data_IF_546349686942
#
_entry.id   IF_546349686942
#
_cell.length_a   1.000
_cell.length_b   1.000
_cell.length_c   1.000
_cell.angle_alpha   90.00
_cell.angle_beta   90.00
_cell.angle_gamma   90.00
#
_symmetry.space_group_name_H-M   'P 1'
#
loop_
_entity.id
_entity.type
_entity.pdbx_description
1 polymer ?
#
# COMPACT_ATOMS: atom_id res chain seq x y z
N UNK A 1 -2.59 -0.20 -3.36
CA UNK A 1 -2.01 0.47 -4.65
C UNK A 1 -0.18 0.13 -3.65
N UNK A 2 0.58 0.51 -4.25
CA UNK A 2 1.71 0.50 -3.92
C UNK A 2 2.97 2.29 -4.26
N UNK A 3 3.41 2.77 -2.94
CA UNK A 3 4.03 3.89 -3.15
C UNK A 3 5.40 3.64 -2.75
N UNK A 4 6.81 4.50 -3.31
CA UNK A 4 7.79 4.45 -2.96
C UNK A 4 8.60 5.86 -2.77
N UNK A 5 9.43 5.78 -1.73
CA UNK A 5 10.32 7.32 -1.86
C UNK A 5 11.68 6.62 -2.97
N UNK A 6 11.44 7.64 -3.91
CA UNK A 6 12.58 7.38 -4.90
C UNK A 6 13.51 8.40 -4.68
N UNK A 7 13.95 9.27 -3.63
CA UNK A 7 14.46 10.50 -3.45
C UNK A 7 15.33 9.78 -2.27
N UNK A 8 16.93 10.43 -2.55
CA UNK A 8 17.69 10.25 -1.42
C UNK A 8 17.26 10.68 -0.02
N UNK A 9 16.79 11.89 -0.12
CA UNK A 9 16.39 12.30 1.41
C UNK A 9 15.16 11.56 1.47
N UNK A 10 15.01 11.39 3.09
CA UNK A 10 13.90 10.47 3.67
C UNK A 10 12.88 11.69 3.32
N UNK A 11 11.24 11.48 3.19
CA UNK A 11 10.42 11.69 3.87
C UNK A 11 9.38 11.52 4.96
N UNK A 12 9.34 12.50 5.86
CA UNK A 12 8.15 11.85 7.29
C UNK A 12 6.68 12.43 6.64
N UNK A 13 6.10 11.64 7.70
CA UNK A 13 4.33 11.96 7.71
C UNK A 13 3.64 12.14 6.33
N UNK A 14 4.05 10.77 6.15
CA UNK A 14 3.08 10.22 4.98
C UNK A 14 1.71 9.99 5.24
N UNK A 15 1.15 10.64 4.58
CA UNK A 15 -0.25 10.49 4.18
C UNK A 15 -1.05 9.82 2.81
N UNK A 16 -2.41 9.24 2.72
CA UNK A 16 -2.81 9.20 1.38
C UNK A 16 -4.56 9.61 1.95
N UNK A 17 -4.69 10.38 0.30
CA UNK A 17 -5.94 10.35 0.46
C UNK A 17 -6.49 10.33 -0.91
N UNK A 18 -7.52 9.74 -0.85
CA UNK A 18 -8.36 9.42 -2.29
C UNK A 18 -9.71 9.91 -2.66
N UNK A 19 -9.76 9.98 -4.29
CA UNK A 19 -11.56 10.82 -4.45
C UNK A 19 -11.50 10.11 -5.85
N UNK A 20 -13.06 9.49 -5.91
CA UNK A 20 -13.79 8.57 -6.60
C UNK A 20 -14.28 9.52 -7.34
N UNK A 21 -14.26 9.77 -9.20
CA UNK A 21 -14.69 10.44 -9.89
C UNK A 21 -15.82 9.91 -10.98
N UNK A 22 -16.69 9.92 -10.64
CA UNK A 22 -17.95 9.15 -11.48
C UNK A 22 -18.84 10.63 -12.01
N UNK A 23 -19.10 10.16 -13.34
CA UNK A 23 -20.11 10.95 -14.33
C UNK A 23 -21.49 10.33 -14.40
N UNK A 24 -22.44 11.17 -13.84
CA UNK A 24 -23.55 10.80 -13.31
C UNK A 24 -24.28 10.56 -15.15
N UNK A 25 -25.51 10.16 -15.11
CA UNK A 25 -26.57 10.08 -16.53
C UNK A 25 -26.88 11.73 -17.18
N UNK A 26 -26.74 12.68 -15.97
CA UNK A 26 -27.06 13.90 -16.40
C UNK A 26 -26.05 14.88 -16.92
N UNK A 27 -24.85 14.16 -16.86
CA UNK A 27 -23.51 14.85 -17.42
C UNK A 27 -22.75 15.34 -15.58
N UNK A 28 -23.44 15.08 -14.59
CA UNK A 28 -22.99 15.79 -13.58
C UNK A 28 -21.62 15.25 -12.82
N UNK A 29 -20.79 15.48 -12.32
CA UNK A 29 -19.36 14.77 -11.96
C UNK A 29 -19.45 14.87 -10.09
N UNK A 30 -19.79 13.55 -9.85
CA UNK A 30 -19.90 13.03 -8.73
C UNK A 30 -18.49 12.53 -7.73
N UNK A 31 -18.18 13.52 -6.61
CA UNK A 31 -16.89 13.45 -6.28
C UNK A 31 -16.81 12.42 -4.55
N UNK A 32 -16.47 11.29 -4.26
CA UNK A 32 -16.51 10.56 -3.00
C UNK A 32 -15.22 10.64 -2.32
N UNK A 33 -14.94 10.36 -1.08
CA UNK A 33 -14.16 10.37 -0.77
C UNK A 33 -13.68 8.88 -0.46
N UNK A 34 -12.04 8.58 -0.73
CA UNK A 34 -12.04 7.04 -0.59
C UNK A 34 -10.96 6.73 0.53
N UNK A 35 -11.49 6.04 1.51
CA UNK A 35 -9.99 5.75 2.53
C UNK A 35 -9.02 4.40 2.67
N UNK A 36 -7.92 5.21 2.37
CA UNK A 36 -6.77 4.14 2.15
C UNK A 36 -6.30 3.75 3.75
N UNK A 37 -5.67 2.85 4.16
CA UNK A 37 -5.03 2.43 5.34
C UNK A 37 -3.98 1.78 4.45
N UNK A 38 -2.62 2.13 5.77
CA UNK A 38 -1.39 1.37 5.75
C UNK A 38 -1.63 -0.02 6.16
N UNK A 39 -1.06 -0.81 5.61
CA UNK A 39 -1.08 -2.29 5.74
C UNK A 39 0.25 -2.46 6.91
N UNK A 40 -0.12 -3.11 7.95
CA UNK A 40 0.36 -3.88 9.16
C UNK A 40 0.66 -2.77 10.39
N UNK A 41 0.14 -1.31 10.25
CA UNK A 41 -0.26 -0.28 10.96
C UNK A 41 -1.41 0.24 11.10
N UNK A 42 -1.94 0.52 12.26
CA UNK A 42 -3.32 1.30 12.59
C UNK A 42 -3.08 2.49 12.66
N UNK A 43 -2.12 3.04 11.96
CA UNK A 43 -2.10 4.50 12.59
C UNK A 43 -2.30 5.32 10.86
N UNK A 44 -3.45 6.17 10.19
CA UNK A 44 -3.21 6.75 9.23
C UNK A 44 -1.91 7.63 8.37
N UNK A 45 -1.33 7.47 9.48
CA UNK A 45 0.11 8.43 9.02
C UNK A 45 1.71 7.26 9.07
N UNK A 46 1.76 7.42 8.11
CA UNK A 46 3.71 6.75 8.49
C UNK A 46 4.31 8.10 8.53
N UNK A 47 5.41 7.22 9.89
CA UNK A 47 6.06 8.05 10.25
C UNK A 47 7.77 8.16 9.63
N UNK A 48 7.85 7.56 8.48
CA UNK A 48 8.82 7.14 8.05
C UNK A 48 8.68 6.98 6.62
N UNK A 49 9.09 7.71 5.61
CA UNK A 49 9.04 7.46 4.00
C UNK A 49 10.53 6.16 3.53
N UNK A 50 11.10 5.53 4.18
CA UNK A 50 12.23 4.44 4.03
C UNK A 50 12.02 3.55 3.01
N UNK A 51 11.23 2.50 2.78
CA UNK A 51 10.62 1.65 1.92
C UNK A 51 9.21 1.72 1.81
N UNK A 52 9.16 0.78 0.58
CA UNK A 52 7.81 1.06 -0.19
C UNK A 52 6.65 0.34 0.56
N UNK A 53 5.55 1.68 0.74
CA UNK A 53 4.73 1.35 1.64
C UNK A 53 3.41 0.49 0.88
N UNK A 54 2.44 -0.52 1.28
CA UNK A 54 1.31 -0.77 0.73
C UNK A 54 0.12 -0.23 1.42
N UNK A 55 -1.03 0.37 0.53
CA UNK A 55 -1.92 1.10 0.97
C UNK A 55 -3.33 -0.01 0.55
N UNK A 56 -4.50 -0.18 1.57
CA UNK A 56 -5.39 -0.89 1.14
C UNK A 56 -6.73 -0.17 1.79
N UNK A 57 -7.73 -0.63 0.37
CA UNK A 57 -9.48 -0.08 0.63
C UNK A 57 -9.88 -1.78 0.64
N UNK A 58 -10.70 -1.52 2.45
CA UNK A 58 -11.65 -2.61 2.49
C UNK A 58 -12.76 -2.48 1.39
N UNK A 59 -12.96 -3.07 0.64
CA UNK A 59 -14.23 -3.33 -0.21
C UNK A 59 -15.42 -4.06 0.73
N UNK A 60 -16.10 -3.39 1.65
CA UNK A 60 -16.95 -3.74 2.41
C UNK A 60 -18.08 -3.21 1.71
N UNK A 61 -19.58 -3.66 2.04
CA UNK A 61 -20.63 -3.05 1.15
C UNK A 61 -20.94 -1.79 1.54
N UNK A 62 -20.66 -0.70 2.50
CA UNK A 62 -20.30 0.60 2.07
C UNK A 62 -19.20 1.23 2.06
N UNK A 63 -18.46 0.57 0.95
CA UNK A 63 -17.12 1.11 -0.03
C UNK A 63 -18.11 1.54 -0.83
N UNK A 64 -17.40 2.88 -1.33
CA UNK A 64 -18.18 3.50 -2.89
C UNK A 64 -17.36 2.64 -4.09
N UNK A 65 -16.83 2.19 -3.96
CA UNK A 65 -16.15 1.44 -5.20
C UNK A 65 -16.74 -0.71 -4.86
N UNK A 66 -17.56 -0.62 -4.07
CA UNK A 66 -17.77 -2.23 -3.86
C UNK A 66 -19.08 -2.38 -4.91
N UNK A 67 -19.96 -1.67 -4.89
CA UNK A 67 -20.72 -1.84 -6.57
C UNK A 67 -20.34 -1.61 -7.73
N UNK A 68 -19.45 -0.57 -8.04
CA UNK A 68 -18.24 -0.44 -9.46
C UNK A 68 -17.39 -1.82 -9.73
N UNK A 69 -17.04 -2.25 -8.89
CA UNK A 69 -15.85 -3.64 -8.66
C UNK A 69 -16.47 -4.64 -8.91
N UNK A 70 -17.78 -4.92 -8.87
CA UNK A 70 -18.42 -6.08 -8.84
C UNK A 70 -19.33 -6.14 -9.95
N UNK A 71 -19.08 -5.58 -11.22
CA UNK A 71 -19.64 -5.70 -12.01
C UNK A 71 -18.33 -5.83 -13.14
N UNK A 72 -18.69 -7.02 -14.38
CA UNK A 72 -18.57 -7.23 -15.43
C UNK A 72 -18.09 -6.19 -16.18
N UNK A 73 -18.61 -5.42 -16.54
CA UNK A 73 -18.12 -4.08 -17.13
C UNK A 73 -18.62 -2.92 -15.93
N UNK A 74 -17.75 -2.95 -15.56
CA UNK A 74 -17.81 -1.36 -14.44
C UNK A 74 -18.05 0.00 -15.18
N UNK A 75 -19.25 0.96 -14.97
CA UNK A 75 -19.09 2.00 -15.12
C UNK A 75 -17.70 3.16 -15.06
N UNK A 76 -18.12 4.08 -16.33
CA UNK A 76 -16.73 5.12 -16.28
C UNK A 76 -16.64 5.58 -14.71
N UNK A 77 -15.59 5.71 -13.95
CA UNK A 77 -14.69 6.20 -12.98
C UNK A 77 -13.53 6.44 -13.05
N UNK A 78 -12.68 7.40 -12.77
CA UNK A 78 -11.41 7.53 -12.13
C UNK A 78 -11.03 7.56 -10.85
N UNK A 79 -10.28 6.85 -10.17
CA UNK A 79 -9.74 6.51 -8.62
C UNK A 79 -8.40 7.36 -8.69
N UNK A 80 -8.44 8.97 -8.22
CA UNK A 80 -7.30 10.10 -7.67
C UNK A 80 -6.99 9.67 -6.74
N UNK A 81 -5.65 9.39 -6.63
CA UNK A 81 -5.04 9.10 -5.51
C UNK A 81 -3.64 10.46 -4.81
N UNK A 82 -3.94 10.85 -3.61
CA UNK A 82 -2.90 11.64 -3.13
C UNK A 82 -1.91 11.60 -2.48
N UNK A 83 -0.80 11.29 -2.56
CA UNK A 83 -0.05 11.54 -1.30
C UNK A 83 0.62 12.38 -1.13
N UNK A 84 1.03 12.52 0.01
CA UNK A 84 1.73 14.02 0.94
C UNK A 84 2.43 13.63 2.08
N UNK A 85 3.42 14.22 1.93
CA UNK A 85 4.76 13.79 3.37
C UNK A 85 5.58 14.76 3.23
N UNK A 86 6.26 15.10 4.67
CA UNK A 86 7.06 16.26 4.50
C UNK A 86 8.37 15.97 4.51
N UNK A 87 9.44 16.41 3.66
CA UNK A 87 10.64 16.60 3.47
C UNK A 87 11.49 16.84 4.53
N UNK A 88 12.52 15.99 4.81
CA UNK A 88 13.35 15.97 6.51
C UNK A 88 13.93 17.07 6.43
N UNK A 89 14.27 17.98 6.96
CA UNK A 89 14.87 19.30 7.75
C UNK A 89 14.55 20.32 7.15
N UNK A 90 14.13 19.91 6.15
CA UNK A 90 13.22 21.62 5.21
C UNK A 90 11.89 21.83 5.62
N UNK A 91 10.95 20.70 6.23
CA UNK A 91 9.80 20.90 6.76
C UNK A 91 8.96 21.23 5.60
N UNK A 92 9.42 20.93 4.03
CA UNK A 92 8.55 21.27 3.03
C UNK A 92 7.50 20.28 2.85
N UNK A 93 6.10 20.34 2.68
CA UNK A 93 5.16 19.37 2.08
C UNK A 93 5.37 19.58 0.78
N UNK A 94 5.43 17.45 0.17
CA UNK A 94 5.75 17.30 -0.97
C UNK A 94 4.36 16.62 -1.28
N UNK A 95 3.74 16.63 -2.42
CA UNK A 95 2.61 16.18 -3.16
C UNK A 95 2.66 15.61 -4.37
N UNK A 96 2.36 14.49 -4.02
CA UNK A 96 2.12 13.40 -5.65
C UNK A 96 0.71 12.83 -5.66
N UNK A 97 0.61 12.86 -7.01
CA UNK A 97 -1.28 12.53 -7.46
C UNK A 97 -0.97 11.27 -8.54
N UNK A 98 -2.01 10.50 -8.24
CA UNK A 98 -1.94 9.62 -9.59
C UNK A 98 -3.58 8.93 -9.93
N UNK A 99 -3.48 8.78 -10.70
CA UNK A 99 -5.35 7.98 -11.04
C UNK A 99 -5.31 7.03 -11.13
N UNK A 100 -6.21 5.93 -11.67
CA UNK A 100 -6.75 4.49 -11.71
C UNK A 100 -7.76 5.06 -12.26
N UNK A 101 -7.86 4.15 -13.84
CA UNK A 101 -9.42 3.93 -14.41
C UNK A 101 -9.62 2.39 -13.94
N UNK A 102 -10.76 2.22 -14.23
CA UNK A 102 -11.47 0.73 -14.12
C UNK A 102 -10.48 -0.54 -14.23
N UNK A 103 -9.92 -0.33 -15.96
CA UNK A 103 -9.27 -1.39 -16.52
C UNK A 103 -7.85 -1.33 -15.66
N UNK A 104 -7.20 -0.66 -15.10
CA UNK A 104 -6.05 -0.36 -14.35
C UNK A 104 -6.01 -1.21 -12.71
N UNK A 105 -7.40 -1.25 -12.09
CA UNK A 105 -7.60 -2.27 -11.02
C UNK A 105 -7.70 -3.42 -11.19
N UNK A 106 -6.58 -4.55 -10.72
CA UNK A 106 -6.53 -5.94 -10.94
C UNK A 106 -6.99 -6.68 -9.97
N UNK A 107 -8.35 -7.26 -10.21
CA UNK A 107 -8.90 -7.85 -8.70
C UNK A 107 -8.34 -8.80 -8.61
N UNK A 108 -8.15 -9.70 -7.83
CA UNK A 108 -7.96 -11.10 -7.00
C UNK A 108 -6.20 -11.73 -7.53
N UNK A 109 -5.58 -9.92 -7.06
CA UNK A 109 -3.93 -10.19 -7.58
C UNK A 109 -3.44 -9.60 -6.04
N UNK A 110 -2.75 -10.27 -5.99
CA UNK A 110 -1.76 -9.12 -4.81
C UNK A 110 0.16 -9.02 -5.27
N UNK A 111 0.51 -7.93 -4.60
CA UNK A 111 1.78 -7.65 -5.28
C UNK A 111 2.67 -8.66 -5.12
N UNK A 112 3.79 -8.54 -5.63
CA UNK A 112 4.97 -9.51 -5.13
C UNK A 112 5.26 -9.51 -4.23
N UNK A 113 6.24 -10.00 -3.87
CA UNK A 113 7.27 -9.60 -1.93
C UNK A 113 8.31 -8.92 -2.79
N UNK A 114 8.16 -7.65 -2.51
CA UNK A 114 9.37 -6.53 -2.25
C UNK A 114 10.24 -6.66 -1.26
N UNK A 115 10.42 -7.47 -0.20
CA UNK A 115 11.67 -7.74 0.79
C UNK A 115 12.39 -9.02 0.54
N UNK A 116 13.85 -9.33 0.45
CA UNK A 116 14.51 -10.26 0.55
C UNK A 116 15.43 -10.31 1.46
N UNK A 117 15.91 -11.47 2.55
CA UNK A 117 16.71 -11.89 3.25
C UNK A 117 18.22 -11.88 2.38
N UNK A 118 19.49 -11.07 2.33
CA UNK A 118 20.73 -11.77 2.06
C UNK A 118 21.45 -12.25 2.77
N UNK A 119 22.41 -12.75 2.07
CA UNK A 119 23.72 -14.08 2.84
C UNK A 119 23.94 -13.58 4.09
N UNK A 120 23.91 -12.47 4.49
CA UNK A 120 24.06 -12.11 5.80
C UNK A 120 23.21 -11.19 6.79
N UNK A 121 21.52 -11.86 6.66
CA UNK A 121 20.67 -11.95 7.09
C UNK A 121 20.14 -10.12 7.14
N UNK A 122 20.75 -9.09 6.29
CA UNK A 122 20.02 -8.08 5.84
C UNK A 122 19.06 -7.99 5.04
N UNK A 123 17.99 -7.12 5.08
CA UNK A 123 17.06 -7.09 4.19
C UNK A 123 17.56 -5.89 2.68
N UNK A 124 16.92 -6.35 1.94
CA UNK A 124 17.39 -6.03 0.55
C UNK A 124 15.81 -5.76 0.05
N UNK A 125 15.54 -4.67 -0.60
CA UNK A 125 14.54 -4.65 -0.91
C UNK A 125 14.78 -4.65 -2.97
N UNK A 126 13.33 -5.18 -2.92
CA UNK A 126 13.80 -6.58 -4.55
C UNK A 126 13.21 -4.94 -5.70
N UNK A 127 13.26 -3.56 -5.87
CA UNK A 127 12.50 -2.60 -6.92
C UNK A 127 12.14 -3.29 -7.84
N UNK A 128 12.95 -4.29 -8.95
CA UNK A 128 12.22 -4.79 -9.80
C UNK A 128 10.78 -5.53 -9.27
N UNK A 129 10.32 -6.07 -8.32
CA UNK A 129 9.44 -6.34 -8.02
C UNK A 129 7.96 -5.23 -7.62
N UNK A 130 8.15 -3.81 -7.35
CA UNK A 130 7.64 -3.19 -7.14
C UNK A 130 5.53 -2.79 -8.11
N UNK A 131 6.11 -3.11 -9.44
CA UNK A 131 4.71 -2.84 -10.41
C UNK A 131 4.19 -4.36 -10.07
N UNK A 132 5.45 -5.29 -10.03
CA UNK A 132 4.68 -6.52 -10.17
C UNK A 132 3.25 -7.05 -9.51
N UNK A 133 2.57 -7.47 -9.92
CA UNK A 133 1.43 -8.73 -9.35
C UNK A 133 1.70 -9.94 -9.65
N UNK A 134 1.04 -10.85 -8.57
CA UNK A 134 0.66 -12.23 -8.88
C UNK A 134 -0.88 -12.69 -8.68
N UNK A 135 -1.64 -13.91 -9.65
CA UNK A 135 -2.70 -14.18 -8.81
C UNK A 135 -2.68 -14.41 -7.84
N UNK A 136 -3.89 -13.83 -7.06
CA UNK A 136 -3.88 -14.18 -5.32
C UNK A 136 -4.29 -16.00 -5.49
N UNK A 137 -3.35 -16.89 -4.93
CA UNK A 137 -3.74 -17.90 -4.64
C UNK A 137 -5.06 -18.57 -3.82
N UNK A 138 -5.94 -19.13 -3.90
CA UNK A 138 -6.40 -19.79 -2.64
C UNK A 138 -5.98 -20.14 -1.67
N UNK A 139 -5.72 -19.52 -0.73
CA UNK A 139 -4.91 -19.43 0.32
C UNK A 139 -5.06 -20.86 1.31
N UNK A 140 -4.51 -22.03 1.63
CA UNK A 140 -4.65 -23.19 2.14
C UNK A 140 -5.34 -22.35 3.75
N UNK A 141 -6.13 -22.74 4.42
CA UNK A 141 -6.43 -22.42 5.63
C UNK A 141 -5.21 -22.88 6.46
N UNK A 142 -4.38 -21.64 7.24
CA UNK A 142 -3.00 -22.03 7.76
C UNK A 142 -3.48 -22.48 8.88
N UNK A 143 -3.54 -23.85 9.05
CA UNK A 143 -3.62 -24.38 10.57
C UNK A 143 -3.01 -23.13 11.76
N UNK A 144 -2.81 -22.54 12.62
CA UNK A 144 -2.54 -21.72 13.41
C UNK A 144 -2.18 -23.07 14.45
N UNK A 145 -0.98 -23.05 14.09
CA UNK A 145 -0.07 -24.02 15.25
C UNK A 145 0.47 -23.12 16.28
N UNK A 146 -0.22 -23.57 17.60
CA UNK A 146 -0.03 -22.45 18.50
C UNK A 146 1.52 -22.85 19.29
N UNK A 147 2.07 -22.09 19.63
CA UNK A 147 3.35 -22.02 20.10
C UNK A 147 4.45 -21.78 19.37
N UNK A 148 4.58 -20.74 19.24
CA UNK A 148 5.91 -19.79 18.69
C UNK A 148 5.50 -18.37 19.15
N UNK A 149 6.70 -18.25 20.53
CA UNK A 149 6.64 -16.70 20.76
C UNK A 149 7.72 -15.84 20.15
N UNK A 150 7.96 -16.05 18.67
CA UNK A 150 8.60 -15.19 17.76
C UNK A 150 7.63 -13.96 17.06
N UNK A 151 7.83 -13.00 17.56
CA UNK A 151 7.30 -11.95 17.47
C UNK A 151 7.12 -11.47 15.84
N UNK A 152 6.31 -12.04 14.95
CA UNK A 152 6.41 -11.94 13.68
C UNK A 152 6.17 -10.40 13.56
N UNK A 153 7.28 -10.05 12.61
CA UNK A 153 7.43 -8.57 12.69
C UNK A 153 6.70 -8.53 10.83
N UNK A 154 5.49 -7.69 10.82
CA UNK A 154 5.01 -7.95 9.51
C UNK A 154 5.16 -6.13 8.82
N UNK A 155 6.12 -6.37 7.91
CA UNK A 155 6.20 -5.23 6.85
C UNK A 155 5.04 -5.46 5.65
N UNK A 156 4.49 -4.04 5.75
CA UNK A 156 3.36 -4.21 4.68
C UNK A 156 2.30 -5.70 4.90
N UNK A 157 2.07 -6.19 5.77
CA UNK A 157 1.07 -7.39 5.56
C UNK A 157 1.81 -8.80 5.27
N UNK A 158 3.50 -8.54 4.72
CA UNK A 158 4.43 -9.86 4.41
C UNK A 158 4.95 -10.57 5.76
N UNK A 159 4.40 -11.67 5.58
CA UNK A 159 5.07 -12.61 7.40
C UNK A 159 6.43 -12.46 7.33
N UNK A 160 7.09 -12.23 8.24
CA UNK A 160 9.09 -12.43 8.31
C UNK A 160 9.13 -13.38 9.36
N UNK A 161 9.83 -14.35 8.68
CA UNK A 161 10.83 -15.32 10.47
C UNK A 161 11.88 -14.45 10.56
N UNK A 162 11.72 -14.15 11.93
CA UNK A 162 12.63 -13.45 12.92
C UNK A 162 13.67 -11.70 12.27
N UNK A 163 13.02 -11.17 12.79
CA UNK A 163 13.31 -9.90 12.75
C UNK A 163 14.36 -9.47 14.05
N UNK A 164 16.13 -9.25 13.69
CA UNK A 164 17.44 -8.66 14.65
C UNK A 164 17.51 -7.48 14.14
N UNK A 165 17.61 -6.29 14.61
CA UNK A 165 18.12 -5.29 14.81
C UNK A 165 19.24 -5.07 14.81
N UNK A 166 20.44 -5.53 14.04
CA UNK A 166 21.62 -5.09 14.16
C UNK A 166 22.06 -3.42 14.31
N UNK A 167 22.24 -3.23 15.42
CA UNK A 167 22.69 -2.01 16.43
C UNK A 167 24.23 -1.86 15.21
N UNK A 168 23.93 -1.11 13.89
CA UNK A 168 25.68 -0.67 13.14
C UNK A 168 25.53 0.24 13.61
N UNK A 169 26.79 0.75 14.59
CA UNK A 169 27.23 1.87 15.22
C UNK A 169 27.64 2.75 14.15
N UNK A 170 26.84 3.89 14.45
CA UNK A 170 27.69 5.42 14.09
C UNK A 170 29.21 5.67 15.02
N UNK A 171 30.19 5.03 13.97
CA UNK A 171 31.26 5.87 14.21
C UNK A 171 31.71 7.04 13.59
#
# INVERSE_FOLDING_TARGET
>A
FQVANTRPSPLTSVRVSAVLYQERENGELNQTSVDFHLDGISSEECPFFIFPLTYYHSIIPSSPLATLLQHESPPHFELVVFLSAMQEGTGEICQRRTSYLPSEIMLHHCFASLLTRGSKGEYQIKMENFDKTVPELPTPLVSKSPNRTDLDIRINGQSMDNFQISETGLT
#
